data_IF_278890219334
#
_entry.id   IF_278890219334
#
_cell.length_a   1.000
_cell.length_b   1.000
_cell.length_c   1.000
_cell.angle_alpha   90.00
_cell.angle_beta   90.00
_cell.angle_gamma   90.00
#
_symmetry.space_group_name_H-M   'P 1'
#
loop_
_entity.id
_entity.type
_entity.pdbx_description
1 polymer ?
#
# COMPACT_ATOMS: atom_id res chain seq x y z
N UNK A 1 15.49 39.96 -25.72
CA UNK A 1 14.43 40.19 -25.85
C UNK A 1 13.73 38.86 -25.43
N UNK A 2 13.07 38.72 -24.20
CA UNK A 2 12.24 37.77 -24.22
C UNK A 2 12.51 36.25 -24.35
N UNK A 3 12.15 35.40 -23.57
CA UNK A 3 11.12 35.92 -21.83
C UNK A 3 11.43 34.28 -20.84
N UNK A 4 10.84 34.59 -19.66
CA UNK A 4 10.83 33.10 -18.89
C UNK A 4 9.59 32.32 -18.89
N UNK A 5 9.68 31.14 -19.13
CA UNK A 5 8.95 30.21 -17.84
C UNK A 5 9.33 28.55 -17.61
N UNK A 6 9.59 29.07 -16.49
CA UNK A 6 9.67 27.31 -15.92
C UNK A 6 8.40 26.81 -15.72
N UNK A 7 8.63 25.42 -15.64
CA UNK A 7 7.76 24.60 -15.44
C UNK A 7 8.14 23.64 -14.38
N UNK A 8 8.10 23.88 -13.00
CA UNK A 8 8.60 22.73 -12.15
C UNK A 8 7.53 21.78 -12.45
N UNK A 9 8.43 20.23 -12.24
CA UNK A 9 7.21 19.32 -11.96
C UNK A 9 6.90 19.38 -10.54
N UNK A 10 6.19 18.90 -10.00
CA UNK A 10 5.44 18.38 -8.90
C UNK A 10 6.14 16.59 -8.70
N UNK A 11 6.23 16.37 -7.17
CA UNK A 11 6.62 14.89 -7.26
C UNK A 11 5.35 13.84 -7.55
N UNK A 12 5.65 12.84 -7.23
CA UNK A 12 4.63 11.41 -6.99
C UNK A 12 4.34 10.74 -8.40
N UNK A 13 5.60 10.10 -9.01
CA UNK A 13 5.21 9.08 -10.15
C UNK A 13 5.82 8.24 -9.97
N UNK A 14 5.21 6.88 -9.35
CA UNK A 14 5.86 5.23 -9.67
C UNK A 14 6.03 5.05 -10.66
N UNK A 15 6.99 4.76 -11.41
CA UNK A 15 8.01 4.25 -12.73
C UNK A 15 7.07 3.10 -12.93
N UNK A 16 5.80 3.12 -13.50
CA UNK A 16 4.99 1.45 -13.69
C UNK A 16 6.15 1.80 -15.55
N UNK A 17 6.96 0.15 -14.74
CA UNK A 17 7.39 -0.60 -16.18
C UNK A 17 6.10 -1.32 -16.49
N UNK A 18 5.64 -0.64 -17.80
CA UNK A 18 4.80 -1.51 -18.22
C UNK A 18 5.75 -2.43 -19.55
N UNK A 19 5.44 -3.67 -19.40
CA UNK A 19 6.23 -4.21 -20.93
C UNK A 19 4.93 -4.06 -21.57
N UNK A 20 5.19 -2.83 -22.35
CA UNK A 20 4.43 -3.02 -23.69
C UNK A 20 4.70 -3.64 -24.29
N UNK A 21 4.36 -4.80 -25.38
CA UNK A 21 5.22 -5.03 -26.42
C UNK A 21 6.00 -4.17 -27.37
N UNK A 22 6.97 -4.12 -26.96
CA UNK A 22 7.73 -3.13 -27.98
C UNK A 22 7.58 -2.68 -29.14
N UNK A 23 6.42 -1.54 -29.57
CA UNK A 23 6.30 -1.15 -30.88
C UNK A 23 7.53 -0.77 -31.28
N UNK A 24 7.44 -1.47 -32.54
CA UNK A 24 8.75 -0.97 -33.14
C UNK A 24 9.01 0.54 -33.63
N UNK A 25 9.26 1.56 -32.70
CA UNK A 25 9.68 2.83 -33.08
C UNK A 25 11.01 2.91 -33.61
N UNK A 26 10.94 2.44 -34.60
CA UNK A 26 12.50 2.55 -35.95
C UNK A 26 12.20 4.27 -35.78
N UNK A 27 12.37 4.68 -35.21
CA UNK A 27 12.74 6.24 -35.16
C UNK A 27 14.18 6.11 -34.10
N UNK A 28 15.48 5.89 -34.84
CA UNK A 28 16.54 6.32 -34.45
C UNK A 28 17.00 7.39 -34.11
N UNK A 29 16.85 7.72 -32.53
CA UNK A 29 17.11 9.54 -32.13
C UNK A 29 18.49 9.36 -32.12
N UNK A 30 18.76 10.06 -32.91
CA UNK A 30 20.47 10.52 -33.46
C UNK A 30 21.06 10.66 -32.12
N UNK A 31 22.06 10.29 -31.61
CA UNK A 31 22.66 10.74 -30.80
C UNK A 31 22.38 9.54 -29.30
N UNK A 32 21.71 8.75 -29.54
CA UNK A 32 21.42 7.93 -28.07
C UNK A 32 21.78 6.10 -28.58
N UNK A 33 22.02 5.23 -27.56
CA UNK A 33 22.57 3.99 -27.90
C UNK A 33 22.25 3.31 -26.75
N UNK A 34 21.13 2.02 -27.00
CA UNK A 34 20.77 1.21 -26.14
C UNK A 34 21.94 0.34 -25.04
N UNK A 35 21.49 1.05 -23.50
CA UNK A 35 22.51 0.26 -22.90
C UNK A 35 22.03 -0.85 -22.36
N UNK A 36 22.95 -1.92 -22.88
CA UNK A 36 21.90 -3.50 -22.12
C UNK A 36 22.90 -3.86 -20.82
N UNK A 37 22.83 -3.96 -19.76
CA UNK A 37 22.91 -4.29 -18.48
C UNK A 37 22.49 -5.74 -18.12
N UNK A 38 23.51 -6.74 -17.64
CA UNK A 38 23.46 -8.37 -17.88
C UNK A 38 24.12 -8.19 -16.54
N UNK A 39 22.99 -8.93 -14.93
CA UNK A 39 23.32 -9.15 -13.95
C UNK A 39 23.39 -11.09 -13.49
N UNK A 40 24.33 -11.00 -13.40
CA UNK A 40 24.51 -13.05 -13.24
C UNK A 40 24.36 -12.96 -11.26
N UNK A 41 23.88 -13.96 -11.15
CA UNK A 41 23.72 -14.35 -9.75
C UNK A 41 25.52 -15.45 -9.36
N UNK A 42 25.39 -15.07 -8.20
CA UNK A 42 26.58 -16.05 -8.08
C UNK A 42 26.19 -17.66 -8.12
N UNK A 43 27.18 -18.13 -8.77
CA UNK A 43 27.02 -19.51 -9.71
C UNK A 43 28.47 -20.26 -9.08
N UNK A 44 28.91 -21.27 -8.74
CA UNK A 44 30.06 -22.25 -8.92
C UNK A 44 31.14 -21.77 -9.48
N UNK A 45 30.98 -21.34 -10.50
CA UNK A 45 32.14 -20.93 -11.30
C UNK A 45 32.32 -19.48 -11.22
N UNK A 46 31.55 -18.67 -10.69
CA UNK A 46 31.70 -16.90 -10.50
C UNK A 46 30.76 -16.78 -8.95
N UNK A 47 31.58 -16.96 -8.00
CA UNK A 47 31.40 -17.16 -6.49
C UNK A 47 31.01 -15.54 -6.03
N UNK A 48 31.10 -14.54 -6.83
CA UNK A 48 30.67 -12.98 -6.76
C UNK A 48 29.89 -12.81 -7.85
N UNK A 49 29.06 -13.19 -8.10
CA UNK A 49 28.43 -13.41 -9.25
C UNK A 49 29.02 -12.43 -10.89
N UNK A 50 28.56 -11.58 -11.80
CA UNK A 50 29.36 -10.58 -12.97
C UNK A 50 28.05 -9.68 -13.49
N UNK A 51 28.71 -8.52 -13.51
CA UNK A 51 27.95 -7.64 -14.18
C UNK A 51 28.29 -7.25 -15.43
N UNK A 52 27.67 -7.59 -16.53
CA UNK A 52 28.24 -7.19 -17.47
C UNK A 52 27.40 -5.95 -18.43
N UNK A 53 28.07 -4.23 -19.07
CA UNK A 53 27.51 -3.47 -19.59
C UNK A 53 27.97 -3.48 -20.91
N UNK A 54 27.19 -3.58 -22.04
CA UNK A 54 27.18 -3.64 -23.28
C UNK A 54 26.50 -2.35 -24.18
N UNK A 55 27.19 -1.42 -24.98
CA UNK A 55 26.44 -0.43 -25.42
C UNK A 55 26.99 -0.38 -27.27
N UNK A 56 26.22 0.06 -27.81
CA UNK A 56 26.37 0.11 -29.16
C UNK A 56 27.33 -1.28 -30.01
N UNK A 57 27.44 -2.46 -29.77
CA UNK A 57 28.30 -3.47 -30.04
C UNK A 57 29.19 -3.66 -29.56
N UNK A 58 29.57 -2.31 -28.41
CA UNK A 58 31.01 -2.70 -27.69
C UNK A 58 30.42 -3.26 -25.80
N UNK A 59 31.51 -3.97 -25.36
CA UNK A 59 31.44 -4.38 -23.89
C UNK A 59 31.86 -2.80 -23.49
N UNK A 60 31.44 -2.50 -22.40
CA UNK A 60 32.12 -1.26 -21.86
C UNK A 60 32.51 -1.68 -20.08
N UNK A 61 32.13 -2.61 -19.84
CA UNK A 61 32.80 -2.91 -18.68
C UNK A 61 32.52 -4.64 -17.61
N UNK A 62 32.73 -4.94 -17.39
CA UNK A 62 33.03 -6.67 -17.37
C UNK A 62 33.62 -6.69 -15.79
N UNK A 63 32.62 -6.50 -14.69
CA UNK A 63 33.23 -7.03 -13.27
C UNK A 63 32.34 -7.80 -12.37
N UNK A 64 32.70 -7.63 -10.99
CA UNK A 64 31.78 -8.18 -10.20
C UNK A 64 30.69 -7.79 -10.46
N UNK A 65 29.36 -8.21 -9.32
CA UNK A 65 28.36 -7.94 -8.96
C UNK A 65 28.89 -6.26 -8.08
N UNK A 66 28.26 -5.25 -7.80
CA UNK A 66 28.41 -4.06 -6.94
C UNK A 66 27.92 -4.37 -5.55
N UNK A 67 26.73 -4.96 -5.52
CA UNK A 67 26.27 -4.53 -4.45
C UNK A 67 26.17 -5.79 -3.53
N UNK A 68 26.41 -6.19 -2.01
CA UNK A 68 26.26 -7.14 -1.15
C UNK A 68 25.01 -7.08 -0.39
N UNK A 69 23.98 -6.90 -1.17
CA UNK A 69 22.61 -6.72 -0.56
C UNK A 69 22.05 -7.97 -0.15
N UNK A 70 22.75 -8.97 -0.73
CA UNK A 70 22.17 -10.53 -0.21
C UNK A 70 22.51 -10.83 1.66
N UNK A 71 21.45 -11.95 1.98
CA UNK A 71 21.82 -12.18 3.43
C UNK A 71 22.99 -12.65 3.74
N UNK A 72 23.35 -12.26 4.91
CA UNK A 72 24.87 -12.62 5.50
C UNK A 72 26.28 -11.46 4.58
N UNK A 73 25.60 -11.00 3.79
CA UNK A 73 26.74 -10.29 2.77
C UNK A 73 26.95 -10.61 1.35
N UNK A 74 26.63 -11.55 1.07
CA UNK A 74 26.18 -11.79 -0.24
C UNK A 74 25.61 -11.15 -1.01
N UNK A 75 26.08 -11.53 -2.72
CA UNK A 75 25.88 -10.34 -3.59
C UNK A 75 24.46 -11.13 -4.28
N UNK A 76 23.68 -10.42 -4.41
CA UNK A 76 22.22 -10.62 -4.95
C UNK A 76 22.11 -9.44 -6.04
N UNK A 77 20.85 -10.16 -6.84
CA UNK A 77 20.05 -8.84 -7.89
C UNK A 77 19.98 -7.87 -7.09
N UNK A 78 19.83 -6.57 -7.00
CA UNK A 78 19.67 -5.38 -6.98
C UNK A 78 17.98 -4.84 -7.13
N UNK A 79 17.37 -6.11 -7.95
CA UNK A 79 16.15 -6.23 -8.61
C UNK A 79 15.24 -6.73 -7.47
N UNK A 80 14.05 -6.18 -6.66
CA UNK A 80 13.22 -7.04 -6.38
C UNK A 80 12.00 -7.27 -7.17
N UNK A 81 11.39 -8.03 -7.74
CA UNK A 81 9.98 -8.44 -8.33
C UNK A 81 9.12 -8.79 -7.53
N UNK A 82 7.77 -7.58 -8.19
CA UNK A 82 6.76 -7.85 -7.56
C UNK A 82 5.71 -8.12 -8.12
N UNK A 83 5.18 -9.45 -8.13
CA UNK A 83 4.13 -10.08 -9.22
C UNK A 83 2.53 -10.00 -7.86
N UNK A 84 1.94 -9.69 -8.50
CA UNK A 84 0.33 -10.16 -8.18
C UNK A 84 0.19 -11.39 -8.08
N UNK A 85 0.14 -12.00 -9.32
CA UNK A 85 -0.24 -13.41 -8.83
C UNK A 85 1.32 -14.72 -8.94
N UNK A 86 1.75 -15.15 -8.18
CA UNK A 86 2.88 -16.09 -8.90
C UNK A 86 2.30 -17.16 -9.63
N UNK A 87 2.72 -18.12 -11.00
CA UNK A 87 2.59 -18.73 -11.19
C UNK A 87 3.88 -19.85 -11.33
N UNK A 88 4.00 -21.06 -11.39
CA UNK A 88 4.81 -22.12 -11.23
C UNK A 88 5.23 -22.10 -12.76
N UNK A 89 6.13 -21.62 -13.57
CA UNK A 89 6.57 -21.95 -14.21
C UNK A 89 6.70 -20.59 -15.16
N UNK A 90 6.50 -19.51 -14.85
CA UNK A 90 6.38 -18.13 -15.60
C UNK A 90 7.36 -17.56 -14.70
N UNK A 91 8.15 -16.89 -15.78
CA UNK A 91 8.64 -15.52 -15.12
C UNK A 91 7.73 -14.47 -14.54
N UNK A 92 7.12 -13.83 -15.63
CA UNK A 92 6.42 -12.80 -14.87
C UNK A 92 4.85 -13.72 -14.36
N UNK A 93 4.74 -12.93 -13.22
CA UNK A 93 3.25 -13.34 -12.59
C UNK A 93 1.77 -13.08 -13.37
N UNK A 94 0.95 -13.48 -12.93
CA UNK A 94 -0.41 -12.79 -13.72
C UNK A 94 -1.01 -12.23 -13.19
N UNK A 95 -1.96 -11.31 -13.98
CA UNK A 95 -2.42 -10.27 -13.32
C UNK A 95 -4.42 -10.60 -13.51
N UNK A 96 -4.80 -9.92 -12.01
CA UNK A 96 -6.21 -9.78 -12.63
C UNK A 96 -7.06 -9.37 -14.24
N UNK A 97 -6.03 -8.32 -14.70
CA UNK A 97 -6.12 -7.98 -15.71
C UNK A 97 -6.21 -8.60 -17.04
N UNK A 98 -5.61 -10.14 -16.91
CA UNK A 98 -5.71 -11.00 -18.01
C UNK A 98 -7.20 -12.13 -18.11
N UNK A 99 -7.53 -12.39 -17.02
CA UNK A 99 -8.86 -12.89 -17.16
C UNK A 99 -9.94 -11.77 -17.52
N UNK A 100 -10.01 -10.54 -17.47
CA UNK A 100 -10.56 -9.46 -17.69
C UNK A 100 -10.55 -8.97 -19.32
N UNK A 101 -9.26 -9.36 -19.88
CA UNK A 101 -8.77 -9.05 -21.59
C UNK A 101 -9.82 -10.05 -22.45
N UNK A 102 -10.32 -11.45 -22.32
CA UNK A 102 -11.72 -11.46 -22.85
C UNK A 102 -12.97 -11.23 -23.33
N UNK A 103 -13.32 -10.64 -21.74
CA UNK A 103 -14.52 -10.18 -21.36
C UNK A 103 -14.93 -8.50 -21.85
N UNK A 104 -13.55 -8.14 -21.73
CA UNK A 104 -13.78 -6.76 -23.03
C UNK A 104 -13.41 -6.78 -24.02
N UNK A 105 -12.92 -8.08 -24.52
CA UNK A 105 -12.96 -8.69 -26.50
C UNK A 105 -14.33 -8.57 -26.41
N UNK A 106 -15.01 -9.57 -25.63
CA UNK A 106 -16.48 -9.90 -26.14
C UNK A 106 -17.53 -8.66 -26.32
N UNK A 107 -17.21 -7.65 -25.02
CA UNK A 107 -17.91 -6.53 -25.01
C UNK A 107 -18.08 -5.72 -26.09
N UNK A 108 -16.28 -5.46 -26.79
CA UNK A 108 -16.10 -4.50 -27.41
C UNK A 108 -16.54 -5.27 -29.18
N UNK A 109 -16.69 -6.20 -28.66
CA UNK A 109 -17.36 -6.84 -30.18
C UNK A 109 -19.08 -6.90 -30.10
N UNK A 110 -19.60 -6.92 -28.92
CA UNK A 110 -21.26 -6.81 -28.90
C UNK A 110 -21.66 -5.43 -28.98
N UNK A 111 -20.82 -4.51 -28.79
CA UNK A 111 -20.59 -2.75 -28.96
C UNK A 111 -20.79 -2.29 -30.36
N UNK A 112 -19.33 -2.97 -31.36
CA UNK A 112 -19.40 -2.97 -32.54
C UNK A 112 -20.15 -3.51 -33.77
N UNK A 113 -21.13 -4.72 -32.74
CA UNK A 113 -22.01 -5.00 -34.00
C UNK A 113 -23.07 -4.38 -33.69
N UNK A 114 -23.45 -4.01 -32.47
CA UNK A 114 -24.36 -2.72 -32.21
C UNK A 114 -24.35 -1.80 -32.62
N UNK A 115 -23.51 -0.94 -33.19
CA UNK A 115 -22.98 -0.13 -34.14
C UNK A 115 -23.31 -0.57 -35.50
N UNK A 116 -22.61 -1.62 -35.95
CA UNK A 116 -23.36 -1.86 -37.27
C UNK A 116 -24.40 -1.98 -37.59
N UNK A 117 -25.65 -2.43 -36.55
CA UNK A 117 -26.78 -2.70 -37.10
C UNK A 117 -27.52 -1.26 -36.81
N UNK A 118 -26.92 -0.52 -35.42
CA UNK A 118 -27.39 1.07 -35.93
C UNK A 118 -27.23 2.21 -37.39
N UNK A 119 -26.31 2.05 -37.37
CA UNK A 119 -25.80 2.40 -38.67
C UNK A 119 -26.40 2.01 -40.00
N UNK A 120 -27.00 0.22 -39.76
CA UNK A 120 -27.71 0.07 -41.08
C UNK A 120 -28.95 0.13 -41.35
N UNK A 121 -29.62 0.20 -40.04
CA UNK A 121 -30.78 0.90 -39.90
C UNK A 121 -31.16 2.36 -40.33
N UNK A 122 -29.88 3.29 -40.08
CA UNK A 122 -29.91 4.82 -40.00
C UNK A 122 -29.99 4.68 -41.26
N UNK A 123 -28.70 3.88 -42.48
CA UNK A 123 -28.96 4.48 -43.92
C UNK A 123 -30.09 4.28 -44.76
N UNK A 124 -30.95 3.26 -44.13
CA UNK A 124 -32.46 3.39 -44.46
C UNK A 124 -32.63 2.20 -46.28
N UNK A 125 -33.40 1.13 -46.41
CA UNK A 125 -33.26 0.33 -46.97
C UNK A 125 -34.75 0.86 -47.60
N UNK A 126 -34.26 1.39 -49.49
CA UNK A 126 -36.01 1.41 -49.65
C UNK A 126 -36.20 0.39 -50.77
N UNK A 127 -37.32 -0.02 -50.62
CA UNK A 127 -38.08 -0.88 -51.54
C UNK A 127 -38.76 -0.55 -52.28
N UNK A 128 -38.64 -0.88 -53.53
CA UNK A 128 -39.56 -0.69 -54.71
C UNK A 128 -39.84 -1.63 -55.91
N UNK A 129 -40.80 -1.72 -56.24
CA UNK A 129 -41.15 -2.65 -57.30
C UNK A 129 -40.06 -2.67 -58.64
N UNK A 130 -39.86 -3.57 -59.09
CA UNK A 130 -39.22 -3.72 -60.00
C UNK A 130 -39.59 -3.34 -61.54
N UNK A 131 -38.73 -2.25 -62.09
CA UNK A 131 -39.52 -0.85 -62.74
C UNK A 131 -40.25 -0.33 -62.82
N UNK A 132 -40.56 -0.13 -61.14
CA UNK A 132 -41.10 1.33 -60.59
C UNK A 132 -40.31 2.14 -60.89
N UNK A 133 -38.82 2.68 -60.19
CA UNK A 133 -38.00 3.51 -60.12
C UNK A 133 -36.59 2.89 -61.18
N UNK A 134 -35.79 4.48 -61.48
CA UNK A 134 -34.33 4.39 -62.42
C UNK A 134 -33.37 3.53 -60.91
N UNK A 135 -33.18 2.42 -60.81
CA UNK A 135 -32.49 1.80 -59.72
C UNK A 135 -31.16 2.27 -59.98
N UNK A 136 -30.59 2.28 -61.32
CA UNK A 136 -29.23 2.77 -61.66
C UNK A 136 -28.94 4.05 -61.35
N UNK A 137 -29.84 4.91 -61.25
CA UNK A 137 -29.75 6.43 -61.22
C UNK A 137 -30.13 6.73 -59.46
N UNK A 138 -30.89 5.47 -59.09
CA UNK A 138 -30.72 6.05 -57.66
C UNK A 138 -29.85 5.05 -56.57
N UNK A 139 -28.77 4.33 -57.48
CA UNK A 139 -27.38 3.80 -56.94
C UNK A 139 -26.25 4.81 -57.33
N UNK A 140 -26.77 5.27 -58.35
CA UNK A 140 -25.08 6.41 -58.16
C UNK A 140 -25.30 7.87 -57.94
N UNK A 141 -26.18 7.91 -57.19
CA UNK A 141 -26.72 9.64 -56.85
C UNK A 141 -27.39 9.22 -55.34
N UNK A 142 -27.66 8.27 -55.26
CA UNK A 142 -28.22 8.42 -53.49
C UNK A 142 -29.74 9.24 -53.64
N UNK A 143 -30.25 9.19 -52.13
CA UNK A 143 -31.19 9.70 -51.84
C UNK A 143 -30.76 10.93 -50.71
N UNK A 144 -30.18 12.11 -51.58
CA UNK A 144 -29.82 13.17 -50.90
C UNK A 144 -31.43 14.05 -50.34
N UNK A 145 -30.87 15.09 -48.99
CA UNK A 145 -32.34 15.22 -48.65
C UNK A 145 -33.03 16.22 -49.45
N UNK A 146 -34.03 16.56 -50.15
CA UNK A 146 -34.86 17.53 -50.94
C UNK A 146 -35.01 16.93 -51.98
N UNK A 147 -34.34 15.62 -52.58
CA UNK A 147 -34.73 14.98 -53.90
C UNK A 147 -36.07 14.17 -53.74
N UNK A 148 -36.85 14.69 -54.78
CA UNK A 148 -37.80 14.42 -55.62
C UNK A 148 -37.99 12.91 -56.24
N UNK A 149 -38.35 11.87 -55.80
CA UNK A 149 -38.70 10.37 -56.27
C UNK A 149 -39.87 10.51 -57.02
N UNK A 150 -39.64 9.77 -58.19
CA UNK A 150 -40.51 9.78 -59.33
C UNK A 150 -40.28 8.55 -59.54
N UNK A 151 -41.93 8.13 -59.69
CA UNK A 151 -42.19 6.55 -59.67
C UNK A 151 -43.12 6.26 -61.11
N UNK A 152 -43.26 5.44 -61.71
CA UNK A 152 -44.67 5.02 -62.57
C UNK A 152 -45.97 4.86 -62.09
N UNK A 153 -46.27 5.63 -62.74
CA UNK A 153 -48.10 5.19 -62.58
C UNK A 153 -48.55 3.95 -62.46
N UNK A 154 -48.84 3.48 -61.55
CA UNK A 154 -49.54 2.02 -61.23
C UNK A 154 -49.13 1.46 -61.07
N UNK A 155 -47.51 1.65 -60.28
CA UNK A 155 -46.43 0.78 -59.63
C UNK A 155 -47.19 1.02 -58.48
N UNK A 156 -46.26 0.10 -57.29
CA UNK A 156 -46.77 0.46 -55.76
C UNK A 156 -45.54 1.81 -55.64
N UNK A 157 -46.44 2.59 -54.31
CA UNK A 157 -45.54 3.29 -53.98
C UNK A 157 -43.73 3.06 -53.10
N UNK A 158 -43.08 3.68 -53.59
CA UNK A 158 -41.53 3.13 -52.48
C UNK A 158 -41.62 3.03 -51.27
N UNK A 159 -41.69 2.33 -50.46
CA UNK A 159 -41.56 2.32 -48.97
C UNK A 159 -40.71 2.40 -48.20
N UNK A 160 -40.01 3.23 -47.03
CA UNK A 160 -38.74 2.70 -46.33
C UNK A 160 -39.15 1.54 -45.96
N UNK A 161 -38.17 0.54 -46.47
CA UNK A 161 -37.81 -0.64 -45.09
C UNK A 161 -37.74 -0.23 -44.03
N UNK A 162 -39.03 -0.59 -43.00
CA UNK A 162 -38.10 -0.35 -41.07
C UNK A 162 -37.85 -1.42 -41.48
N UNK A 163 -36.01 -1.13 -40.76
CA UNK A 163 -35.63 -2.53 -40.76
C UNK A 163 -36.29 -3.11 -39.10
N UNK A 164 -36.79 -2.62 -38.34
CA UNK A 164 -37.20 -2.37 -36.59
C UNK A 164 -36.35 -2.06 -35.83
N UNK A 165 -36.46 -2.44 -34.48
CA UNK A 165 -35.70 -1.74 -33.18
C UNK A 165 -34.67 -2.34 -32.86
N UNK A 166 -33.60 -1.98 -32.50
CA UNK A 166 -32.77 -2.83 -31.73
C UNK A 166 -33.04 -3.86 -31.18
N UNK A 167 -32.86 -5.32 -31.38
CA UNK A 167 -32.98 -6.48 -30.41
C UNK A 167 -32.72 -5.87 -29.19
N UNK A 168 -33.70 -6.86 -28.01
CA UNK A 168 -33.16 -6.63 -26.72
C UNK A 168 -32.20 -6.90 -25.96
N UNK A 169 -31.58 -8.09 -27.15
CA UNK A 169 -30.50 -9.19 -26.26
C UNK A 169 -29.16 -8.62 -26.69
N UNK A 170 -29.09 -7.44 -27.30
CA UNK A 170 -27.70 -6.45 -27.15
C UNK A 170 -27.74 -5.95 -26.12
N UNK A 171 -29.23 -5.06 -25.27
CA UNK A 171 -28.67 -4.51 -24.33
C UNK A 171 -28.56 -5.75 -22.97
N UNK A 172 -28.77 -6.56 -22.94
CA UNK A 172 -29.11 -7.91 -22.41
C UNK A 172 -27.68 -8.45 -21.92
N UNK A 173 -27.17 -8.67 -23.29
CA UNK A 173 -25.40 -9.20 -22.65
C UNK A 173 -24.75 -8.13 -23.09
N UNK A 174 -24.57 -6.53 -23.35
CA UNK A 174 -24.20 -5.83 -22.72
C UNK A 174 -24.48 -5.62 -20.80
N UNK A 175 -25.24 -6.14 -20.50
CA UNK A 175 -25.26 -5.61 -19.01
C UNK A 175 -24.85 -7.03 -18.58
N UNK A 176 -24.78 -8.33 -19.25
CA UNK A 176 -24.18 -9.32 -18.53
C UNK A 176 -23.06 -9.47 -18.39
N UNK A 177 -22.10 -8.90 -19.82
CA UNK A 177 -20.66 -8.46 -19.51
C UNK A 177 -20.30 -7.59 -18.61
N UNK A 178 -21.10 -6.55 -18.65
CA UNK A 178 -20.68 -5.40 -17.59
C UNK A 178 -20.69 -6.41 -15.78
N UNK A 179 -21.83 -7.26 -15.67
CA UNK A 179 -21.77 -7.89 -14.31
C UNK A 179 -20.71 -8.75 -14.25
N UNK A 180 -20.37 -9.51 -15.24
CA UNK A 180 -19.31 -10.96 -15.31
C UNK A 180 -18.00 -9.80 -14.80
N UNK A 181 -17.91 -8.71 -15.56
CA UNK A 181 -16.60 -7.74 -15.50
C UNK A 181 -16.52 -7.55 -13.82
N UNK A 182 -17.51 -6.85 -13.05
CA UNK A 182 -17.62 -6.72 -11.94
C UNK A 182 -17.19 -8.15 -11.20
N UNK A 183 -17.58 -9.11 -11.28
CA UNK A 183 -17.87 -10.77 -10.69
C UNK A 183 -16.12 -10.77 -10.58
N UNK A 184 -15.65 -11.22 -11.89
CA UNK A 184 -14.23 -11.36 -12.29
C UNK A 184 -12.99 -10.15 -11.75
N UNK A 185 -13.14 -9.55 -11.90
CA UNK A 185 -12.78 -8.21 -11.31
C UNK A 185 -12.26 -8.23 -9.87
N UNK A 186 -13.24 -8.90 -9.00
CA UNK A 186 -13.54 -9.35 -7.91
C UNK A 186 -13.03 -7.93 -6.81
N UNK A 187 -13.80 -6.88 -8.02
CA UNK A 187 -14.16 -5.49 -6.87
C UNK A 187 -15.74 -5.75 -6.78
N UNK A 188 -16.59 -5.54 -5.46
CA UNK A 188 -17.84 -6.06 -5.06
C UNK A 188 -18.21 -4.52 -5.49
N UNK A 189 -19.28 -4.42 -5.72
CA UNK A 189 -20.36 -3.10 -5.20
C UNK A 189 -20.59 -2.36 -4.02
N UNK A 190 -20.18 -3.14 -2.96
CA UNK A 190 -19.57 -2.53 -1.67
C UNK A 190 -18.41 -1.85 -1.52
N UNK A 191 -17.30 -2.13 -2.56
CA UNK A 191 -16.10 -1.67 -2.49
C UNK A 191 -16.28 0.14 -3.17
N UNK A 192 -17.04 -0.10 -4.20
CA UNK A 192 -17.52 1.07 -5.03
C UNK A 192 -18.59 1.95 -4.18
N UNK A 193 -18.52 2.39 -3.25
CA UNK A 193 -19.46 3.24 -2.31
C UNK A 193 -20.87 3.12 -2.66
N UNK A 194 -21.33 1.67 -2.91
CA UNK A 194 -22.44 1.63 -2.39
C UNK A 194 -22.86 0.51 -1.43
N UNK A 195 -24.05 0.90 -0.09
CA UNK A 195 -24.39 0.41 0.60
C UNK A 195 -25.04 -0.46 0.17
N UNK A 196 -25.25 -1.87 0.20
CA UNK A 196 -26.10 -2.56 -0.22
C UNK A 196 -27.45 -2.20 0.41
N UNK A 197 -28.69 -1.97 -0.62
CA UNK A 197 -30.14 -1.81 -0.14
C UNK A 197 -30.37 -2.96 0.70
N UNK A 198 -29.76 -4.53 0.60
CA UNK A 198 -30.55 -5.46 1.22
C UNK A 198 -29.55 -6.35 2.35
N UNK A 199 -28.79 -5.38 2.39
CA UNK A 199 -27.90 -6.07 3.42
C UNK A 199 -28.17 -5.32 4.96
N UNK A 200 -29.40 -5.19 5.78
CA UNK A 200 -29.48 -4.64 7.04
C UNK A 200 -28.89 -5.11 8.24
N UNK A 201 -28.20 -6.11 8.70
CA UNK A 201 -26.93 -5.94 9.37
C UNK A 201 -26.20 -6.12 9.58
N UNK A 202 -24.88 -4.99 10.19
CA UNK A 202 -23.96 -4.58 10.48
C UNK A 202 -22.91 -5.63 10.28
N UNK A 203 -23.28 -6.87 10.73
CA UNK A 203 -22.32 -8.42 10.87
C UNK A 203 -22.37 -8.75 9.24
N UNK A 204 -23.65 -8.96 8.75
CA UNK A 204 -23.89 -9.22 7.25
C UNK A 204 -22.63 -8.30 6.71
N UNK A 205 -22.64 -6.80 6.54
CA UNK A 205 -22.00 -6.25 5.43
C UNK A 205 -20.08 -6.02 5.95
N UNK A 206 -20.07 -6.66 7.25
CA UNK A 206 -18.79 -6.98 8.11
C UNK A 206 -18.07 -8.17 7.34
N UNK A 207 -18.81 -9.18 7.29
CA UNK A 207 -18.55 -10.53 6.69
C UNK A 207 -18.33 -10.49 4.82
N UNK A 208 -19.14 -9.36 4.25
CA UNK A 208 -18.87 -8.88 2.53
C UNK A 208 -17.60 -8.36 2.56
N UNK A 209 -17.01 -7.35 3.34
CA UNK A 209 -15.61 -6.87 3.71
C UNK A 209 -14.68 -7.65 3.99
N UNK A 210 -15.05 -8.57 4.80
CA UNK A 210 -13.97 -9.42 5.06
C UNK A 210 -13.60 -10.45 3.69
N UNK A 211 -14.90 -10.71 3.23
CA UNK A 211 -14.36 -11.66 2.35
C UNK A 211 -13.96 -11.07 0.48
N UNK A 212 -14.24 -9.49 0.59
CA UNK A 212 -13.51 -8.77 -0.48
C UNK A 212 -11.86 -9.16 -0.04
N UNK A 213 -11.92 -8.81 1.21
CA UNK A 213 -10.24 -8.58 1.60
C UNK A 213 -9.44 -9.67 1.64
N UNK A 214 -10.23 -10.89 1.09
CA UNK A 214 -9.74 -12.20 0.96
C UNK A 214 -9.35 -12.49 -0.11
N UNK A 215 -9.99 -12.24 -0.90
CA UNK A 215 -9.69 -12.37 -2.64
C UNK A 215 -8.54 -11.30 -3.22
N UNK A 216 -8.56 -10.43 -2.08
CA UNK A 216 -7.45 -9.38 -2.69
C UNK A 216 -5.87 -9.93 -1.36
N UNK A 217 -6.26 -10.65 -0.40
CA UNK A 217 -5.18 -11.41 0.36
C UNK A 217 -3.95 -11.25 -0.09
N UNK A 218 -3.81 -12.72 -1.18
CA UNK A 218 -2.65 -13.06 -1.92
C UNK A 218 -1.95 -11.78 -2.69
N UNK A 219 -2.82 -11.05 -3.29
CA UNK A 219 -2.07 -10.00 -3.77
C UNK A 219 -1.26 -8.85 -2.81
N UNK A 220 -2.20 -8.39 -1.93
CA UNK A 220 -1.31 -7.61 -0.87
C UNK A 220 -0.48 -8.63 -0.30
N UNK A 221 0.14 -9.57 0.02
CA UNK A 221 0.75 -10.33 0.95
C UNK A 221 2.34 -10.49 -0.34
N UNK A 222 1.95 -11.04 -1.48
CA UNK A 222 2.94 -10.45 -2.47
C UNK A 222 3.50 -9.17 -2.97
N UNK A 223 2.63 -8.43 -2.75
CA UNK A 223 3.38 -6.75 -2.81
C UNK A 223 3.99 -6.61 -1.24
N UNK A 224 3.60 -6.73 -0.27
CA UNK A 224 4.36 -6.55 1.13
C UNK A 224 5.64 -7.67 0.90
N UNK A 225 5.59 -8.49 0.63
CA UNK A 225 6.65 -9.66 1.02
C UNK A 225 7.68 -8.63 -0.21
N UNK A 226 7.99 -8.33 -1.67
CA UNK A 226 8.61 -7.16 -1.89
C UNK A 226 8.65 -6.31 -1.46
N UNK A 227 7.86 -5.43 -1.22
CA UNK A 227 8.04 -4.11 -0.58
C UNK A 227 9.16 -4.67 0.90
N UNK A 228 9.05 -5.54 1.31
CA UNK A 228 9.69 -5.95 3.08
C UNK A 228 11.48 -6.26 2.22
N UNK A 229 11.26 -7.09 0.92
CA UNK A 229 12.47 -7.78 0.27
C UNK A 229 13.39 -6.10 -0.10
N UNK A 230 12.76 -4.91 -0.71
CA UNK A 230 13.17 -3.58 -0.77
C UNK A 230 13.76 -3.13 0.16
N UNK A 231 13.04 -3.06 1.08
CA UNK A 231 13.68 -2.26 2.61
C UNK A 231 14.67 -3.25 3.02
N UNK A 232 14.85 -3.95 3.16
CA UNK A 232 15.64 -5.22 3.47
C UNK A 232 17.03 -4.90 2.95
N UNK A 233 17.25 -4.99 1.13
CA UNK A 233 17.93 -4.51 0.33
C UNK A 233 18.84 -2.94 0.34
N UNK A 234 17.63 -2.30 1.12
CA UNK A 234 18.25 -0.80 1.10
C UNK A 234 18.46 -0.31 2.59
N UNK A 235 18.60 -1.07 3.35
CA UNK A 235 19.59 -1.43 5.18
C UNK A 235 20.54 -1.81 4.73
N UNK A 236 20.28 -2.96 3.70
CA UNK A 236 21.71 -3.55 3.86
C UNK A 236 22.65 -2.86 3.23
N UNK A 237 22.23 -2.23 1.63
CA UNK A 237 23.31 -1.13 0.65
C UNK A 237 23.31 0.07 1.70
N UNK A 238 22.72 0.96 2.97
CA UNK A 238 23.08 1.67 3.48
C UNK A 238 24.34 1.29 4.55
N UNK A 239 24.03 0.13 5.17
CA UNK A 239 25.18 -0.62 5.67
C UNK A 239 26.95 -0.39 4.98
N UNK A 240 26.70 -1.08 3.24
CA UNK A 240 27.85 -0.76 2.66
C UNK A 240 28.02 0.51 2.39
N UNK A 241 26.90 1.31 2.26
CA UNK A 241 28.19 2.73 2.14
C UNK A 241 27.89 3.84 2.97
N UNK A 242 27.74 3.31 4.14
CA UNK A 242 27.25 4.60 5.48
C UNK A 242 28.87 4.17 5.78
N UNK A 243 29.13 6.08 5.67
CA UNK A 243 30.35 5.86 6.43
C UNK A 243 30.39 6.31 7.67
N UNK A 244 31.46 6.99 8.71
CA UNK A 244 31.48 6.68 9.99
C UNK A 244 30.55 7.05 11.27
N UNK A 245 29.27 8.51 10.68
CA UNK A 245 28.61 8.85 11.10
C UNK A 245 27.49 9.70 10.19
N UNK A 246 26.16 9.29 10.47
CA UNK A 246 24.75 9.80 9.71
C UNK A 246 23.86 10.06 10.37
N UNK A 247 23.30 11.56 10.12
CA UNK A 247 22.02 12.17 11.19
C UNK A 247 20.81 11.65 10.41
N UNK A 248 20.03 11.16 11.26
CA UNK A 248 18.43 10.56 10.79
C UNK A 248 17.67 11.70 10.94
N UNK A 249 16.52 12.67 10.80
CA UNK A 249 15.67 13.46 11.69
C UNK A 249 14.37 12.44 11.66
N UNK A 250 14.01 12.10 12.37
CA UNK A 250 12.19 11.31 12.50
C UNK A 250 11.76 12.74 13.06
N UNK A 251 10.63 13.12 12.15
CA UNK A 251 9.61 14.09 12.71
C UNK A 251 8.52 13.10 13.69
N UNK A 252 8.76 13.14 15.00
CA UNK A 252 7.73 12.40 15.63
C UNK A 252 6.39 12.96 15.60
N UNK A 253 5.41 12.31 16.05
CA UNK A 253 4.40 12.82 16.81
C UNK A 253 3.93 13.71 17.39
N UNK A 254 3.62 15.27 17.17
CA UNK A 254 3.66 16.44 18.06
C UNK A 254 4.71 17.56 17.27
N UNK A 255 5.54 17.04 16.43
CA UNK A 255 6.13 18.14 16.07
C UNK A 255 7.27 18.39 16.66
N UNK A 256 8.19 17.63 17.27
CA UNK A 256 9.26 17.25 17.99
C UNK A 256 10.19 16.67 17.19
N UNK A 257 11.18 16.97 16.26
CA UNK A 257 12.12 16.34 15.98
C UNK A 257 13.08 15.74 16.23
N UNK A 258 13.35 14.22 16.24
CA UNK A 258 14.00 13.34 17.02
C UNK A 258 15.38 12.99 15.61
N UNK A 259 16.14 13.86 16.25
CA UNK A 259 17.53 13.52 15.63
C UNK A 259 18.54 12.22 15.94
N UNK A 260 18.23 11.42 15.18
CA UNK A 260 19.54 10.06 15.26
C UNK A 260 20.32 9.70 15.02
N UNK A 261 22.02 9.91 15.86
CA UNK A 261 23.03 9.74 15.25
C UNK A 261 22.75 7.99 14.62
N UNK A 262 23.55 7.51 13.93
CA UNK A 262 23.77 5.96 13.72
C UNK A 262 24.99 6.06 12.76
N UNK A 263 25.18 4.72 12.90
CA UNK A 263 26.58 4.30 12.26
C UNK A 263 26.49 2.96 11.66
N UNK A 264 27.87 2.78 10.57
CA UNK A 264 27.64 1.49 9.95
C UNK A 264 27.46 -0.18 10.89
N UNK A 265 27.64 0.17 11.92
CA UNK A 265 27.97 -0.86 12.93
C UNK A 265 26.55 -0.91 13.75
N UNK A 266 26.02 0.26 14.14
CA UNK A 266 25.09 -0.02 15.21
C UNK A 266 23.84 -0.83 14.52
N UNK A 267 23.79 -0.33 12.72
CA UNK A 267 23.12 -1.69 11.96
C UNK A 267 23.48 -3.29 11.92
N UNK A 268 23.00 -3.42 12.45
CA UNK A 268 23.42 -4.77 13.08
C UNK A 268 21.94 -5.51 12.19
N UNK A 269 20.77 -5.07 12.61
CA UNK A 269 19.80 -5.91 12.68
C UNK A 269 19.09 -5.71 11.08
N UNK A 270 19.35 -6.73 9.82
CA UNK A 270 18.18 -6.13 8.80
C UNK A 270 16.94 -6.66 8.84
N UNK A 271 16.07 -6.87 10.21
CA UNK A 271 14.57 -7.31 10.26
C UNK A 271 13.97 -5.98 9.88
N UNK A 272 12.99 -5.95 9.21
CA UNK A 272 12.11 -5.00 8.38
C UNK A 272 10.79 -5.71 8.87
N UNK A 273 10.04 -4.85 9.92
CA UNK A 273 8.31 -5.29 9.89
C UNK A 273 7.73 -4.30 9.76
N UNK A 274 6.32 -3.84 9.16
CA UNK A 274 5.86 -3.26 8.56
C UNK A 274 4.82 -3.27 9.86
N UNK A 275 4.75 -1.99 10.66
CA UNK A 275 4.19 -1.46 11.65
C UNK A 275 2.21 -1.75 12.05
N UNK A 276 2.29 -2.07 10.46
CA UNK A 276 0.87 -2.01 9.66
C UNK A 276 0.65 -3.47 9.73
N UNK A 277 1.45 -4.41 10.33
CA UNK A 277 0.66 -5.72 9.81
C UNK A 277 -0.05 -6.48 10.32
N UNK A 278 -0.54 -6.04 11.52
CA UNK A 278 -1.83 -5.98 12.44
C UNK A 278 -3.14 -4.94 13.15
N UNK A 279 -3.43 -4.12 11.57
CA UNK A 279 -4.55 -3.50 11.55
C UNK A 279 -5.62 -4.85 11.45
N UNK A 280 -6.24 -5.20 12.68
CA UNK A 280 -7.20 -5.42 12.62
C UNK A 280 -8.18 -4.11 12.22
N UNK A 281 -8.85 -4.09 11.58
CA UNK A 281 -9.47 -2.46 10.86
C UNK A 281 -10.10 -1.78 12.15
N UNK A 282 -9.75 -0.43 12.45
CA UNK A 282 -9.60 0.37 13.64
C UNK A 282 -11.33 -0.66 14.42
N UNK A 283 -12.58 -0.65 13.47
CA UNK A 283 -13.79 -1.10 14.03
C UNK A 283 -13.49 -2.77 14.14
N UNK A 284 -12.65 -3.28 13.81
CA UNK A 284 -12.57 -4.72 14.94
C UNK A 284 -11.47 -4.40 16.25
N UNK A 285 -10.35 -3.63 16.37
CA UNK A 285 -9.84 -2.89 17.06
C UNK A 285 -10.95 -3.13 18.46
N UNK A 286 -11.45 -1.65 17.62
CA UNK A 286 -12.51 -1.34 18.75
C UNK A 286 -13.49 -2.46 19.30
N UNK A 287 -13.95 -3.36 18.14
CA UNK A 287 -14.69 -4.17 18.37
C UNK A 287 -14.02 -5.26 18.98
N UNK A 288 -12.67 -5.83 19.24
CA UNK A 288 -11.91 -6.91 19.99
C UNK A 288 -11.77 -6.10 21.70
N UNK A 289 -11.17 -4.89 21.44
CA UNK A 289 -11.44 -4.09 22.40
C UNK A 289 -12.48 -4.11 23.70
N UNK A 290 -13.92 -3.63 23.00
CA UNK A 290 -15.29 -4.11 23.47
C UNK A 290 -15.36 -5.00 24.32
N UNK A 291 -15.11 -6.22 23.21
CA UNK A 291 -15.35 -7.90 23.62
C UNK A 291 -14.41 -8.47 25.01
N UNK A 292 -12.95 -8.22 25.33
CA UNK A 292 -11.88 -8.12 26.11
C UNK A 292 -12.69 -7.22 27.09
N UNK A 293 -13.00 -6.29 27.03
CA UNK A 293 -13.82 -5.43 28.19
C UNK A 293 -15.00 -5.60 29.04
N UNK A 294 -15.71 -6.47 28.34
CA UNK A 294 -16.94 -6.92 28.28
C UNK A 294 -16.61 -8.84 29.21
N UNK A 295 -15.56 -9.13 28.74
CA UNK A 295 -14.78 -10.32 29.57
C UNK A 295 -14.19 -9.82 30.84
N UNK A 296 -14.12 -8.78 30.90
CA UNK A 296 -13.45 -8.68 32.25
C UNK A 296 -12.27 -8.48 32.39
N UNK A 297 -11.57 -9.02 31.38
CA UNK A 297 -9.96 -9.09 30.94
C UNK A 297 -9.24 -8.03 31.67
N UNK A 298 -9.95 -6.62 31.31
CA UNK A 298 -8.38 -5.09 31.56
C UNK A 298 -9.08 -4.52 32.79
N UNK A 299 -9.99 -5.23 33.36
CA UNK A 299 -10.61 -5.04 34.94
C UNK A 299 -9.56 -5.54 36.11
N UNK A 300 -9.19 -4.63 36.84
CA UNK A 300 -8.27 -5.28 38.41
C UNK A 300 -9.33 -6.07 38.75
N UNK A 301 -8.77 -6.81 39.97
CA UNK A 301 -9.50 -7.79 40.64
C UNK A 301 -10.71 -6.90 41.63
N UNK A 302 -11.23 -5.96 41.67
CA UNK A 302 -12.32 -5.10 42.10
C UNK A 302 -13.19 -4.59 41.09
N UNK A 303 -13.15 -5.00 39.74
CA UNK A 303 -13.40 -4.57 38.36
C UNK A 303 -13.83 -3.18 38.00
N UNK A 304 -12.40 -2.46 38.42
CA UNK A 304 -12.26 -1.42 38.08
C UNK A 304 -10.90 -1.52 37.09
N UNK A 305 -11.01 -0.46 35.87
CA UNK A 305 -10.48 -0.17 34.91
C UNK A 305 -8.94 0.40 35.48
N UNK A 306 -8.12 0.11 36.02
CA UNK A 306 -6.87 1.44 35.69
C UNK A 306 -6.92 2.58 35.28
N UNK A 307 -6.36 3.59 35.32
CA UNK A 307 -6.06 4.62 34.72
C UNK A 307 -5.41 4.66 33.34
N UNK A 308 -4.10 3.73 34.08
CA UNK A 308 -3.31 2.97 32.67
C UNK A 308 -3.63 2.22 31.43
N UNK A 309 -4.70 1.85 32.16
CA UNK A 309 -5.64 1.03 30.88
C UNK A 309 -6.65 2.11 30.24
N UNK A 310 -7.40 2.48 30.80
CA UNK A 310 -8.37 3.72 30.35
C UNK A 310 -7.75 4.41 29.09
N UNK A 311 -6.08 4.99 29.31
CA UNK A 311 -5.44 6.08 28.39
C UNK A 311 -4.88 4.84 27.44
N UNK A 312 -4.76 3.40 27.63
CA UNK A 312 -3.92 2.47 26.50
C UNK A 312 -5.75 2.29 25.45
N UNK A 313 -6.59 2.58 26.24
CA UNK A 313 -8.05 2.35 24.96
C UNK A 313 -8.33 3.29 24.79
N UNK A 314 -8.25 4.71 25.08
CA UNK A 314 -8.85 5.83 24.41
C UNK A 314 -7.72 6.45 23.76
N UNK A 315 -6.39 5.73 23.57
CA UNK A 315 -6.03 6.17 22.19
C UNK A 315 -5.75 5.06 21.38
N UNK A 316 -5.92 3.16 21.61
CA UNK A 316 -6.37 2.37 20.60
C UNK A 316 -7.59 3.19 19.67
N UNK A 317 -8.82 3.57 20.10
CA UNK A 317 -10.05 4.52 19.87
C UNK A 317 -9.41 5.75 19.11
N UNK A 318 -8.01 6.42 19.24
CA UNK A 318 -7.71 7.45 18.21
C UNK A 318 -8.17 9.19 19.23
N UNK A 319 -8.81 8.82 20.41
CA UNK A 319 -8.97 9.91 21.37
C UNK A 319 -8.01 10.15 22.39
N UNK A 320 -6.90 9.66 22.25
CA UNK A 320 -5.49 10.49 22.81
C UNK A 320 -5.48 12.08 23.15
N UNK A 321 -5.80 12.30 22.15
CA UNK A 321 -5.68 14.08 22.13
C UNK A 321 -6.62 14.31 23.14
N UNK A 322 -7.81 14.01 23.55
CA UNK A 322 -8.53 14.65 24.89
C UNK A 322 -7.93 14.17 25.93
N UNK A 323 -7.29 13.48 26.46
CA UNK A 323 -6.43 13.47 27.60
C UNK A 323 -5.26 13.48 28.12
N UNK A 324 -4.41 14.15 26.72
CA UNK A 324 -2.86 14.98 27.17
C UNK A 324 -2.95 16.07 27.82
N UNK A 325 -4.26 16.58 28.36
CA UNK A 325 -4.80 17.63 28.82
C UNK A 325 -4.74 17.53 30.68
N UNK A 326 -4.84 16.41 31.21
CA UNK A 326 -4.89 15.94 32.37
C UNK A 326 -4.14 14.69 32.98
N UNK A 327 -3.27 14.43 32.33
CA UNK A 327 -2.69 13.05 32.86
C UNK A 327 -1.12 13.40 32.82
N UNK A 328 -0.49 13.86 34.18
CA UNK A 328 1.10 14.26 34.55
C UNK A 328 1.99 13.04 34.21
N UNK A 329 0.67 11.50 34.39
CA UNK A 329 2.19 10.39 35.05
C UNK A 329 2.46 9.45 33.59
N UNK A 330 1.87 10.13 32.20
CA UNK A 330 2.71 9.81 31.37
C UNK A 330 4.19 10.93 31.28
N UNK A 331 3.92 11.90 31.58
CA UNK A 331 5.51 12.82 31.02
C UNK A 331 6.08 12.28 32.48
N UNK A 332 5.88 11.92 33.37
CA UNK A 332 7.09 11.27 34.34
C UNK A 332 7.10 9.86 34.26
N UNK A 333 6.61 8.89 33.16
CA UNK A 333 6.49 7.79 32.84
C UNK A 333 7.62 8.12 31.79
N UNK A 334 7.55 9.40 31.09
CA UNK A 334 8.71 9.35 29.78
C UNK A 334 9.94 9.61 30.39
N UNK A 335 9.93 10.90 31.73
CA UNK A 335 11.13 10.80 32.50
C UNK A 335 12.05 10.12 32.94
N UNK A 336 11.36 9.41 33.68
CA UNK A 336 11.81 8.03 34.01
C UNK A 336 12.33 6.59 33.08
N UNK A 337 12.04 6.86 31.57
CA UNK A 337 12.96 6.26 30.72
C UNK A 337 13.88 7.08 30.31
N UNK A 338 14.12 8.32 30.17
CA UNK A 338 15.28 9.46 29.66
C UNK A 338 16.31 8.60 31.13
N UNK A 339 15.73 8.84 32.64
CA UNK A 339 16.42 8.28 33.29
C UNK A 339 16.90 7.14 33.45
N UNK A 340 16.45 5.77 32.96
CA UNK A 340 17.16 4.72 32.73
C UNK A 340 18.29 4.69 31.87
N UNK A 341 18.20 5.34 30.76
CA UNK A 341 19.23 5.33 29.35
C UNK A 341 20.35 6.25 30.31
N UNK A 342 20.12 7.31 30.76
CA UNK A 342 21.03 7.71 31.63
C UNK A 342 22.26 7.08 32.68
N UNK A 343 21.36 6.43 34.01
CA UNK A 343 22.44 5.27 34.18
C UNK A 343 22.58 3.92 33.79
N UNK A 344 22.31 4.10 32.56
CA UNK A 344 22.77 2.60 31.42
C UNK A 344 24.06 3.78 30.89
N UNK A 345 24.06 4.96 30.84
CA UNK A 345 25.57 5.80 30.11
C UNK A 345 26.19 6.23 31.36
N UNK A 346 26.41 5.46 32.67
CA UNK A 346 27.13 6.17 33.61
C UNK A 346 26.83 6.91 34.23
N UNK A 347 25.97 7.66 33.89
CA UNK A 347 25.78 9.10 34.61
C UNK A 347 24.50 8.84 35.82
N UNK A 348 24.90 9.76 36.80
CA UNK A 348 24.38 9.91 38.10
C UNK A 348 22.53 10.49 37.61
N UNK A 349 21.61 10.23 37.42
CA UNK A 349 20.78 10.31 38.22
C UNK A 349 20.24 10.88 39.34
N UNK A 350 19.24 12.24 39.24
CA UNK A 350 18.76 12.32 40.96
C UNK A 350 17.62 12.65 40.91
N UNK A 351 17.00 12.28 42.06
CA UNK A 351 15.37 12.12 41.62
C UNK A 351 14.78 13.64 42.32
N UNK A 352 13.82 14.03 41.83
CA UNK A 352 13.21 15.23 41.57
C UNK A 352 11.61 15.70 42.68
N UNK A 353 11.87 16.23 43.23
CA UNK A 353 10.70 16.42 44.32
C UNK A 353 9.26 16.63 44.00
N UNK A 354 8.98 16.75 42.45
CA UNK A 354 8.22 17.01 41.96
C UNK A 354 7.61 16.14 41.18
N UNK A 355 8.25 14.29 41.33
CA UNK A 355 8.18 13.31 40.86
C UNK A 355 7.15 12.56 41.15
N UNK A 356 6.25 11.39 40.55
CA UNK A 356 5.18 10.73 40.56
C UNK A 356 6.45 9.41 41.51
N UNK A 357 6.62 9.32 42.68
CA UNK A 357 7.35 7.99 42.62
C UNK A 357 6.86 6.71 42.25
N UNK A 358 5.90 6.66 42.48
CA UNK A 358 4.48 5.68 42.48
C UNK A 358 5.06 5.03 41.04
N UNK A 359 5.19 5.84 39.64
CA UNK A 359 5.21 5.69 38.51
C UNK A 359 6.31 5.37 38.13
N UNK A 360 7.53 6.22 38.93
CA UNK A 360 8.89 6.23 38.93
C UNK A 360 9.46 4.81 39.15
N UNK A 361 9.01 4.45 40.39
CA UNK A 361 9.47 2.56 40.72
C UNK A 361 8.75 1.39 40.00
N UNK A 362 7.58 1.56 39.61
CA UNK A 362 7.50 0.90 37.99
C UNK A 362 8.13 0.91 37.50
N UNK A 363 8.45 1.85 36.80
CA UNK A 363 8.99 1.80 35.26
C UNK A 363 10.73 1.39 35.62
N UNK A 364 11.35 1.72 36.90
CA UNK A 364 12.90 1.53 37.05
C UNK A 364 12.57 0.02 37.29
N UNK A 365 11.57 -0.48 37.69
CA UNK A 365 11.59 -2.00 38.45
C UNK A 365 11.08 -2.80 37.50
N UNK A 366 10.26 -2.50 36.04
CA UNK A 366 10.17 -2.89 35.21
C UNK A 366 11.79 -2.79 34.00
N UNK A 367 12.07 -1.81 34.09
CA UNK A 367 13.72 -1.95 33.45
C UNK A 367 14.76 -2.65 34.17
N UNK A 368 14.65 -2.97 35.17
CA UNK A 368 15.18 -4.01 35.80
C UNK A 368 15.27 -4.86 36.01
N UNK A 369 14.16 -4.95 35.66
CA UNK A 369 13.64 -7.08 35.55
C UNK A 369 13.73 -7.23 33.89
N UNK A 370 13.90 -6.09 33.14
CA UNK A 370 13.77 -6.48 31.71
C UNK A 370 14.95 -7.24 30.99
N UNK A 371 14.97 -8.11 29.90
CA UNK A 371 16.05 -8.19 28.97
C UNK A 371 16.91 -7.72 29.08
N UNK A 372 16.91 -6.57 28.37
CA UNK A 372 17.84 -5.33 27.94
C UNK A 372 18.25 -4.91 29.50
N UNK A 373 17.48 -4.46 30.68
CA UNK A 373 18.59 -4.24 32.16
C UNK A 373 19.41 -5.31 32.16
N UNK A 374 18.95 -6.72 32.06
CA UNK A 374 19.57 -7.72 32.54
C UNK A 374 21.08 -8.01 31.69
N UNK A 375 20.89 -7.51 30.35
CA UNK A 375 21.76 -8.03 29.38
C UNK A 375 22.75 -6.90 28.91
N UNK A 376 22.04 -5.49 29.00
CA UNK A 376 22.96 -4.23 28.72
C UNK A 376 23.74 -3.08 29.55
N UNK A 377 23.58 -4.01 31.12
CA UNK A 377 23.87 -2.59 31.48
C UNK A 377 25.19 -3.68 32.93
N UNK A 378 26.12 -2.44 33.00
CA UNK A 378 27.42 -3.23 34.05
C UNK A 378 26.91 -3.44 35.41
N UNK A 379 27.78 -3.73 36.44
CA UNK A 379 26.78 -4.39 37.03
C UNK A 379 27.10 -3.32 38.44
N UNK A 380 27.87 -2.07 38.47
CA UNK A 380 28.17 -1.03 38.59
C UNK A 380 26.42 0.03 38.28
N UNK A 381 25.99 0.21 36.79
CA UNK A 381 25.18 0.77 36.79
C UNK A 381 23.78 0.10 37.18
N UNK A 382 23.78 -1.14 37.56
CA UNK A 382 22.41 -2.12 38.31
C UNK A 382 22.08 -1.76 39.73
N UNK A 383 23.75 -1.79 40.21
CA UNK A 383 23.67 -0.78 41.89
C UNK A 383 23.26 0.22 41.90
N UNK A 384 23.24 1.24 40.97
CA UNK A 384 23.31 2.56 40.86
C UNK A 384 21.79 2.70 41.07
N UNK A 385 20.96 2.04 39.88
CA UNK A 385 19.00 1.86 39.69
C UNK A 385 18.91 1.59 40.80
N UNK A 386 19.46 0.43 41.65
CA UNK A 386 18.89 0.01 42.76
C UNK A 386 19.09 0.59 43.78
N UNK A 387 20.06 1.84 43.90
CA UNK A 387 20.20 2.97 44.53
C UNK A 387 18.96 3.80 44.30
N UNK A 388 18.86 4.58 42.83
CA UNK A 388 18.28 5.23 42.45
C UNK A 388 16.10 4.88 42.78
N UNK A 389 16.29 3.25 42.27
CA UNK A 389 14.94 3.31 43.10
C UNK A 389 14.74 3.16 44.66
N UNK A 390 15.85 2.81 44.97
CA UNK A 390 15.26 3.34 46.90
C UNK A 390 15.12 4.52 47.17
N UNK A 391 15.89 5.66 46.71
CA UNK A 391 16.20 6.91 47.06
C UNK A 391 14.47 7.52 46.77
N UNK A 392 13.80 6.67 45.35
CA UNK A 392 12.36 7.11 45.29
C UNK A 392 11.59 6.27 46.33
N UNK A 393 11.78 4.83 47.02
CA UNK A 393 11.14 4.66 48.25
C UNK A 393 11.15 5.44 48.94
N UNK A 394 12.24 5.48 49.33
CA UNK A 394 12.78 6.75 50.50
C UNK A 394 11.89 7.95 50.50
N UNK A 395 11.91 8.68 49.49
CA UNK A 395 10.69 9.79 49.47
C UNK A 395 9.56 9.68 49.41
N UNK A 396 9.35 8.56 48.78
CA UNK A 396 7.62 8.03 49.32
C UNK A 396 6.90 8.07 50.86
N UNK A 397 8.07 7.20 51.23
CA UNK A 397 7.86 6.65 52.76
C UNK A 397 8.03 8.35 53.65
N UNK A 398 8.52 9.23 52.93
CA UNK A 398 8.71 10.52 53.85
C UNK A 398 7.79 11.32 53.63
N UNK A 399 7.09 11.15 52.34
CA UNK A 399 5.53 11.80 51.75
C UNK A 399 4.39 11.52 52.47
N UNK A 400 4.59 9.98 52.46
CA UNK A 400 2.95 9.04 53.12
C UNK A 400 3.57 9.76 54.43
N UNK A 401 4.75 10.08 55.65
CA UNK A 401 4.42 10.26 56.88
C UNK A 401 3.94 11.64 57.00
N UNK A 402 3.93 12.40 55.61
CA UNK A 402 4.11 14.33 56.16
C UNK A 402 1.65 13.91 56.05
N UNK A 403 1.34 13.18 55.11
CA UNK A 403 0.53 12.69 54.68
C UNK A 403 -0.62 12.35 55.81
N UNK A 404 -0.03 11.83 56.96
CA UNK A 404 -1.08 11.72 57.88
C UNK A 404 -0.86 12.97 59.21
N UNK A 405 -1.42 14.17 59.26
CA UNK A 405 -1.92 14.79 60.29
C UNK A 405 -3.18 13.71 61.02
N UNK A 406 -2.92 14.00 62.86
CA UNK A 406 -3.64 13.57 63.73
C UNK A 406 -5.43 14.21 63.31
#
# INVERSE_FOLDING_TARGET
EDGFSGVGFPGGGAAAFSAAPAAESNGRVEGRTILLERYTLPTKEFPNGRLEIAAGGKLLYEGDLPYKNGVRGERTFPFVKQDCMKQPSKFFGTSVVDRLIPVQRAYNAVRNRKHEFLNRISAGVLAVEDGSVDTDALAEEGLAPGKILVYRQGSKAPEMLNLGNLPSDFAEEEEWLEKEFSVVSGVSDLSQSSTPTRVTSATGLQLLLSQDDSRLAATKENMFSAMKEIARQTVRLYKQFAGNARLLCVAGEGGKTQAYYFSAEELSCDDVVFETEENLGANERKETILSLLSAGILTDDGGKISQQNKNRILDAFGLGSYENCRDISALHADCAREENLKIRAGEKAKTDDLDDHDVHIAEHSRFYISQEGRSSMSENARKALAAHIREHMEKKAARDTEKTPV
#
